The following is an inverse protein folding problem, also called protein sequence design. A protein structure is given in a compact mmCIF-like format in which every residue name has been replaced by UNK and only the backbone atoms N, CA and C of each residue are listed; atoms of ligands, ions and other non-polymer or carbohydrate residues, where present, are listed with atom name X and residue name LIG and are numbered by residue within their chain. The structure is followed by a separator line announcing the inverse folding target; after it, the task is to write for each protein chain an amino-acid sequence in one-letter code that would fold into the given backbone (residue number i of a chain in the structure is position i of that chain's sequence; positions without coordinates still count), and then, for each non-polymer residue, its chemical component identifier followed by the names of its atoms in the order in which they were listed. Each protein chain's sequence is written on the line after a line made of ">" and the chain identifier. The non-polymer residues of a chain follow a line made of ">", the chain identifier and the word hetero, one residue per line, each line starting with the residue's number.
data_IF_487127075066
#
_entry.id   IF_487127075066
#
_cell.length_a   1.000
_cell.length_b   1.000
_cell.length_c   1.000
_cell.angle_alpha   90.00
_cell.angle_beta   90.00
_cell.angle_gamma   90.00
#
_symmetry.space_group_name_H-M   'P 1'
#
loop_
_entity.id
_entity.type
_entity.pdbx_description
1 polymer ?
#
# COMPACT_ATOMS: atom_id res chain seq x y z
N UNK A 1 4.85 17.34 -7.45
CA UNK A 1 4.04 16.34 -6.39
C UNK A 1 3.17 15.30 -7.66
N UNK A 2 2.59 15.80 -8.63
CA UNK A 2 1.72 14.81 -9.82
C UNK A 2 2.58 14.23 -10.52
N UNK A 3 3.51 15.15 -11.12
CA UNK A 3 4.98 14.26 -11.84
C UNK A 3 5.59 12.84 -11.59
N UNK A 4 5.32 12.69 -9.71
CA UNK A 4 6.17 11.74 -9.55
C UNK A 4 4.92 10.61 -9.33
N UNK A 5 3.86 10.75 -9.55
CA UNK A 5 2.59 9.91 -9.26
C UNK A 5 2.51 9.38 -10.86
N UNK A 6 2.39 10.31 -11.92
CA UNK A 6 2.05 9.72 -13.07
C UNK A 6 3.52 8.88 -13.84
N UNK A 7 4.53 9.56 -13.66
CA UNK A 7 5.98 8.49 -14.01
C UNK A 7 5.99 7.33 -13.15
N UNK A 8 5.69 6.96 -12.56
CA UNK A 8 5.11 5.76 -12.00
C UNK A 8 4.40 4.70 -12.45
N UNK A 9 2.81 5.54 -12.43
CA UNK A 9 1.97 4.87 -12.94
C UNK A 9 2.18 4.63 -14.55
N UNK A 10 2.62 5.73 -15.15
CA UNK A 10 2.64 4.95 -16.36
C UNK A 10 3.53 3.75 -16.81
N UNK A 11 4.70 4.02 -16.35
CA UNK A 11 5.09 2.64 -15.94
C UNK A 11 4.58 0.99 -15.51
N UNK A 12 3.37 1.52 -14.69
CA UNK A 12 2.71 0.47 -14.30
C UNK A 12 1.54 0.37 -15.39
N UNK A 13 1.14 1.41 -16.06
CA UNK A 13 0.05 1.06 -16.59
C UNK A 13 0.14 -0.47 -17.32
N UNK A 14 1.49 -1.17 -17.91
CA UNK A 14 1.76 -1.79 -18.73
C UNK A 14 1.79 -3.22 -18.84
N UNK A 15 1.79 -2.87 -16.84
CA UNK A 15 2.17 -4.08 -15.92
C UNK A 15 1.04 -5.24 -15.95
N UNK A 16 1.05 -6.17 -15.81
CA UNK A 16 -0.16 -7.18 -14.91
C UNK A 16 -0.86 -6.51 -13.42
N UNK A 17 -1.70 -6.62 -13.65
CA UNK A 17 -2.58 -6.58 -11.84
C UNK A 17 -2.36 -7.92 -11.38
N UNK A 18 -1.51 -7.87 -9.64
CA UNK A 18 -1.05 -8.63 -8.93
C UNK A 18 -1.91 -8.44 -7.81
N UNK A 19 -2.14 -10.00 -7.72
CA UNK A 19 -3.15 -9.85 -5.63
C UNK A 19 -2.22 -10.04 -4.77
N UNK A 20 -2.71 -9.71 -3.40
CA UNK A 20 -1.92 -9.85 -2.08
C UNK A 20 -2.63 -9.30 -1.44
N UNK A 21 -1.52 -9.69 -0.21
CA UNK A 21 -2.23 -9.28 1.08
C UNK A 21 -0.90 -8.26 1.86
N UNK A 22 -2.03 -7.11 2.57
CA UNK A 22 -1.04 -6.04 3.13
C UNK A 22 -0.72 -6.68 4.47
N UNK A 23 1.09 -6.66 4.27
CA UNK A 23 1.86 -7.24 5.39
C UNK A 23 1.82 -6.25 6.70
N UNK A 24 1.81 -5.10 6.67
CA UNK A 24 1.97 -4.24 7.25
C UNK A 24 1.95 -2.77 6.82
N UNK A 25 1.13 -1.80 7.45
CA UNK A 25 1.28 -0.56 7.01
C UNK A 25 0.94 0.79 7.87
N UNK A 26 1.84 1.66 7.89
CA UNK A 26 2.21 2.73 9.11
C UNK A 26 1.22 4.29 8.18
N UNK A 27 0.37 4.74 8.51
CA UNK A 27 -0.72 6.13 8.33
C UNK A 27 0.59 6.73 8.85
N UNK A 28 1.19 6.92 9.74
CA UNK A 28 1.71 8.59 10.29
C UNK A 28 3.37 8.46 9.32
N UNK A 29 3.44 7.19 9.15
CA UNK A 29 5.20 6.55 8.39
C UNK A 29 4.48 7.40 6.88
N UNK A 30 3.75 7.02 6.41
CA UNK A 30 2.98 7.00 4.86
C UNK A 30 3.23 6.13 4.04
N UNK A 31 3.87 4.82 4.63
CA UNK A 31 4.10 3.68 3.87
C UNK A 31 3.71 2.34 4.43
N UNK A 32 4.15 1.18 3.73
CA UNK A 32 3.71 -0.31 4.28
C UNK A 32 4.71 -1.52 3.27
N UNK A 33 4.03 -2.42 3.52
CA UNK A 33 4.65 -3.48 2.66
C UNK A 33 3.23 -4.45 2.49
N UNK A 34 3.17 -4.92 0.94
CA UNK A 34 2.04 -5.95 0.63
C UNK A 34 2.84 -6.96 0.11
N UNK A 35 2.50 -8.38 0.83
CA UNK A 35 2.75 -9.67 0.45
C UNK A 35 2.21 -10.45 -1.01
N UNK A 36 2.77 -11.13 -1.88
CA UNK A 36 1.88 -10.97 -3.19
C UNK A 36 1.53 -12.31 -3.13
N UNK A 37 0.83 -12.52 -3.75
CA UNK A 37 -0.16 -13.89 -3.52
C UNK A 37 0.69 -15.20 -4.61
N UNK A 38 1.47 -14.59 -5.41
CA UNK A 38 1.69 -15.45 -6.73
C UNK A 38 3.20 -16.10 -6.51
N UNK A 39 3.42 -15.92 -5.53
CA UNK A 39 4.85 -16.87 -5.03
C UNK A 39 6.18 -16.23 -5.20
N UNK A 40 6.31 -14.90 -5.31
CA UNK A 40 7.18 -14.15 -5.17
C UNK A 40 7.75 -13.61 -3.58
N UNK A 41 8.64 -14.25 -2.89
CA UNK A 41 9.14 -14.44 -1.60
C UNK A 41 9.21 -12.59 -1.07
N UNK A 42 9.09 -11.95 -2.00
CA UNK A 42 9.87 -10.46 -1.71
C UNK A 42 8.16 -9.63 -1.35
N UNK A 43 8.52 -8.87 -0.38
CA UNK A 43 7.57 -7.86 0.40
C UNK A 43 8.09 -6.31 -0.59
N UNK A 44 6.23 -6.44 -1.24
CA UNK A 44 6.26 -5.44 -1.92
C UNK A 44 5.96 -4.40 -1.47
N UNK A 45 6.98 -3.12 -1.30
CA UNK A 45 6.57 -1.90 -0.61
C UNK A 45 5.56 -0.68 -1.35
N UNK A 46 4.79 0.03 -0.46
CA UNK A 46 3.73 0.33 -0.91
C UNK A 46 3.72 2.27 -0.42
N UNK A 47 3.79 2.89 -0.85
CA UNK A 47 3.44 3.99 -0.46
C UNK A 47 1.91 4.89 0.12
N UNK A 48 1.33 5.88 0.96
CA UNK A 48 0.01 5.92 1.07
C UNK A 48 -0.23 6.55 -0.57
N UNK A 49 0.21 7.38 -0.59
CA UNK A 49 -0.24 8.23 -2.22
C UNK A 49 -0.47 7.57 -3.52
N UNK A 50 -0.09 6.10 -3.47
CA UNK A 50 -0.30 5.12 -4.49
C UNK A 50 -1.03 4.11 -3.87
N UNK A 51 -2.24 4.38 -2.66
CA UNK A 51 -3.44 3.52 -2.43
C UNK A 51 -4.60 4.64 -2.57
N UNK A 52 -5.34 3.67 -3.46
CA UNK A 52 -6.75 4.07 -4.24
C UNK A 52 -7.49 3.81 -2.90
N UNK A 53 -9.50 4.58 -2.73
CA UNK A 53 -10.11 4.67 -2.06
C UNK A 53 -10.03 5.51 -0.78
N UNK A 54 -10.57 4.92 0.23
CA UNK A 54 -11.40 6.09 1.51
C UNK A 54 -10.78 5.19 2.71
N UNK A 55 -10.22 4.14 2.23
CA UNK A 55 -9.89 2.84 3.80
C UNK A 55 -8.23 2.53 3.87
N UNK A 56 -7.45 3.30 5.15
CA UNK A 56 -6.57 2.94 5.53
C UNK A 56 -6.40 1.08 5.60
N UNK A 57 -5.30 1.03 4.25
CA UNK A 57 -5.13 -0.50 4.51
C UNK A 57 -4.44 -0.77 5.97
N UNK A 58 -4.82 -2.12 6.34
CA UNK A 58 -4.29 -2.92 7.77
C UNK A 58 -3.70 -4.09 7.44
N UNK A 59 -3.31 -4.55 8.10
CA UNK A 59 -2.80 -5.98 8.12
C UNK A 59 -3.85 -7.14 8.08
N UNK A 60 -3.75 -7.34 6.68
CA UNK A 60 -4.68 -8.88 6.37
C UNK A 60 -6.18 -8.34 5.46
N UNK A 61 -5.69 -6.89 4.82
CA UNK A 61 -6.17 -6.80 3.70
C UNK A 61 -5.63 -6.90 2.63
N UNK A 62 -7.08 -8.01 1.94
CA UNK A 62 -6.59 -7.96 0.33
C UNK A 62 -6.72 -7.16 -0.69
N UNK A 63 -5.29 -6.78 -0.92
CA UNK A 63 -5.20 -5.68 -2.26
C UNK A 63 -5.10 -6.11 -3.83
N UNK A 64 -5.62 -5.33 -4.57
CA UNK A 64 -5.12 -5.73 -6.44
C UNK A 64 -4.17 -4.63 -6.45
N UNK A 65 -3.32 -4.59 -7.10
CA UNK A 65 -1.82 -3.71 -7.37
C UNK A 65 -1.51 -3.86 -9.04
N UNK A 66 -0.36 -3.29 -8.91
CA UNK A 66 0.62 -3.32 -9.88
C UNK A 66 1.88 -2.77 -9.87
N UNK A 67 3.32 -3.30 -10.09
CA UNK A 67 4.49 -3.31 -9.63
C UNK A 67 5.00 -2.59 -10.43
N UNK A 68 6.02 -2.00 -10.31
CA UNK A 68 7.02 -1.08 -10.79
C UNK A 68 8.07 -1.39 -10.38
N UNK A 69 9.71 -1.16 -10.91
CA UNK A 69 10.80 -1.11 -10.36
C UNK A 69 10.98 0.28 -9.55
N UNK A 70 11.31 0.57 -8.26
CA UNK A 70 12.26 1.57 -7.93
C UNK A 70 13.26 1.96 -8.96
N UNK A 71 13.37 3.09 -9.55
CA UNK A 71 14.62 3.61 -10.16
C UNK A 71 15.79 4.35 -9.19
N UNK A 72 16.97 4.77 -9.18
CA UNK A 72 17.44 4.54 -10.37
C UNK A 72 18.36 2.76 -10.36
N UNK A 73 17.94 2.58 -9.49
CA UNK A 73 18.74 0.65 -8.66
C UNK A 73 17.95 -0.31 -9.89
N UNK A 74 16.87 0.28 -10.25
CA UNK A 74 15.87 -0.98 -10.40
C UNK A 74 15.51 -2.72 -9.82
N UNK A 75 16.08 -2.54 -8.44
CA UNK A 75 16.08 -4.09 -7.09
C UNK A 75 14.96 -4.40 -7.04
N UNK A 76 14.36 -3.14 -6.39
CA UNK A 76 13.03 -3.32 -5.41
C UNK A 76 11.90 -2.95 -5.85
N UNK A 77 10.73 -3.40 -5.94
CA UNK A 77 9.39 -3.41 -6.59
C UNK A 77 8.71 -2.80 -5.68
N UNK A 78 8.25 -1.74 -6.38
CA UNK A 78 6.57 -0.78 -5.47
C UNK A 78 5.65 -0.64 -5.99
N UNK A 79 4.48 -1.27 -5.00
CA UNK A 79 3.27 -1.25 -5.30
C UNK A 79 2.38 0.08 -5.93
N UNK A 80 1.71 0.09 -7.29
CA UNK A 80 1.37 1.15 -7.72
C UNK A 80 -0.31 0.88 -8.43
N UNK A 81 -1.04 1.92 -7.93
CA UNK A 81 -2.48 1.48 -8.04
C UNK A 81 -3.09 0.58 -7.17
N UNK A 82 -3.13 0.92 -6.03
CA UNK A 82 -3.34 0.18 -5.03
C UNK A 82 -4.47 0.15 -4.45
N UNK A 83 -5.31 -0.45 -4.90
CA UNK A 83 -6.65 -0.46 -4.45
C UNK A 83 -7.40 -2.20 -3.55
N UNK A 84 -7.83 -2.18 -2.19
CA UNK A 84 -8.83 -2.54 -1.06
C UNK A 84 -9.34 -3.85 -1.78
N UNK A 85 -9.48 -4.66 -1.78
CA UNK A 85 -10.30 -5.85 -2.58
C UNK A 85 -11.29 -5.88 -1.37
N UNK A 86 -10.85 -6.94 -0.36
CA UNK A 86 -11.31 -7.09 1.19
C UNK A 86 -10.70 -6.96 2.13
N UNK A 87 -11.49 -5.73 3.37
CA UNK A 87 -11.43 -4.99 4.56
C UNK A 87 -10.99 -6.96 5.19
N UNK A 88 -10.70 -7.00 5.81
CA UNK A 88 -10.15 -7.63 6.95
C UNK A 88 -11.00 -8.04 8.26
N UNK A 89 -11.94 -9.64 8.31
CA UNK A 89 -13.25 -9.31 9.18
C UNK A 89 -12.76 -9.09 10.96
N UNK A 90 -13.30 -8.60 11.76
CA UNK A 90 -13.13 -8.13 12.64
C UNK A 90 -12.11 -7.18 13.30
N UNK A 91 -11.43 -6.33 12.33
CA UNK A 91 -10.73 -5.48 12.45
C UNK A 91 -11.32 -4.29 12.15
N UNK A 92 -11.32 -2.82 12.82
CA UNK A 92 -11.66 -1.85 13.26
C UNK A 92 -10.88 -1.20 11.73
N UNK A 93 -11.43 -1.06 10.50
CA UNK A 93 -10.97 0.29 9.41
C UNK A 93 -11.05 1.17 9.94
N UNK A 94 -10.26 2.61 9.85
CA UNK A 94 -10.21 4.04 9.56
C UNK A 94 -10.25 4.45 7.95
N UNK A 95 -10.68 5.24 8.17
CA UNK A 95 -10.79 6.23 6.67
C UNK A 95 -10.09 7.10 6.73
N UNK A 96 -9.37 7.58 5.39
CA UNK A 96 -8.18 8.72 5.05
C UNK A 96 -8.94 10.02 6.16
N UNK A 97 -10.16 10.37 5.52
CA UNK A 97 -10.89 11.90 6.21
C UNK A 97 -11.09 11.51 8.09
N UNK A 98 -10.90 10.38 8.14
CA UNK A 98 -10.95 10.43 10.04
C UNK A 98 -10.19 11.29 10.34
N UNK A 99 -10.28 11.82 11.52
CA UNK A 99 -9.42 12.82 12.22
C UNK A 99 -8.13 11.38 12.91
N UNK A 100 -7.07 11.63 12.84
CA UNK A 100 -5.70 10.89 13.18
C UNK A 100 -6.08 10.77 14.62
N UNK A 101 -6.45 9.65 15.43
CA UNK A 101 -6.64 9.93 16.79
C UNK A 101 -5.52 10.07 17.42
N UNK A 102 -5.79 11.13 17.92
CA UNK A 102 -4.48 11.98 18.78
C UNK A 102 -4.07 11.48 20.49
N UNK A 103 -4.39 9.94 20.66
CA UNK A 103 -4.24 9.84 22.00
C UNK A 103 -2.78 9.40 21.80
N UNK A 104 -2.35 10.36 22.80
CA UNK A 104 -0.35 9.32 23.24
C UNK A 104 -0.55 8.62 23.50
N UNK A 105 -1.57 7.62 24.16
CA UNK A 105 -1.76 6.66 24.91
C UNK A 105 -0.95 5.09 23.96
N UNK A 106 -1.05 5.13 23.07
CA UNK A 106 -1.15 4.10 21.84
C UNK A 106 0.66 3.67 21.95
N UNK A 107 1.65 4.48 21.96
CA UNK A 107 2.70 4.74 21.60
C UNK A 107 3.92 4.83 22.70
N UNK A 108 3.24 4.99 23.80
CA UNK A 108 4.34 5.04 25.28
C UNK A 108 4.94 3.49 24.85
N UNK A 109 6.17 3.67 24.23
CA UNK A 109 7.55 3.10 25.28
C UNK A 109 8.55 3.73 25.55
#
# INVERSE_FOLDING_TARGET
>A
KYESISFRSERAAEGPTCKGVVKSFCRQKGHGFIHQEDGKKEDIFVHISDIEGEWVPKEGDHVTFKTVTIPPRNEKLQAVHVVITHLKPGVLHERWDSPVPTSPEKYAD
#
